data_IF_405254448056
#
_entry.id   IF_405254448056
#
_cell.length_a   1.000
_cell.length_b   1.000
_cell.length_c   1.000
_cell.angle_alpha   90.00
_cell.angle_beta   90.00
_cell.angle_gamma   90.00
#
_symmetry.space_group_name_H-M   'P 1'
#
loop_
_entity.id
_entity.type
_entity.pdbx_description
1 polymer ?
#
# COMPACT_ATOMS: atom_id res chain seq x y z
N UNK A 1 -7.77 14.72 25.29
CA UNK A 1 -6.53 14.85 24.18
C UNK A 1 -5.61 14.14 24.50
N UNK A 2 -5.10 13.23 23.44
CA UNK A 2 -4.08 12.45 23.23
C UNK A 2 -4.17 12.23 21.84
N UNK A 3 -3.06 12.80 21.22
CA UNK A 3 -3.17 13.01 19.70
C UNK A 3 -1.75 12.21 19.28
N UNK A 4 -1.99 10.73 19.09
CA UNK A 4 -0.83 10.16 18.36
C UNK A 4 -0.12 10.76 17.48
N UNK A 5 0.98 11.68 17.16
CA UNK A 5 1.74 12.35 16.61
C UNK A 5 1.70 11.44 14.92
N UNK A 6 1.79 11.74 13.89
CA UNK A 6 1.46 11.44 12.31
C UNK A 6 2.95 11.03 12.42
N UNK A 7 2.85 9.75 12.15
CA UNK A 7 3.78 8.59 11.26
C UNK A 7 3.81 8.74 9.57
N UNK A 8 3.89 10.24 9.18
CA UNK A 8 3.41 10.55 7.98
C UNK A 8 4.72 10.81 7.08
N UNK A 9 5.20 10.22 6.03
CA UNK A 9 6.68 10.81 4.92
C UNK A 9 7.88 10.54 6.21
N UNK A 10 7.74 10.27 6.75
CA UNK A 10 9.19 10.51 7.83
C UNK A 10 9.26 8.84 8.72
N UNK A 11 8.63 7.64 7.70
CA UNK A 11 8.94 5.96 7.69
C UNK A 11 10.88 6.23 7.96
N UNK A 12 11.44 5.97 8.95
CA UNK A 12 12.84 5.34 8.95
C UNK A 12 14.19 6.82 9.46
N UNK A 13 13.72 7.74 10.17
CA UNK A 13 14.79 9.13 11.07
C UNK A 13 14.27 9.53 11.92
N UNK A 14 14.50 8.47 12.95
CA UNK A 14 13.52 8.98 14.27
C UNK A 14 13.60 7.70 15.36
N UNK A 15 13.55 6.50 15.25
CA UNK A 15 13.60 5.31 16.15
C UNK A 15 15.15 5.16 16.53
N UNK A 16 15.50 5.84 17.73
CA UNK A 16 16.46 5.41 18.17
C UNK A 16 17.37 4.15 18.05
N UNK A 17 17.91 3.58 16.75
CA UNK A 17 18.07 2.79 15.88
C UNK A 17 16.84 1.02 16.04
N UNK A 18 16.06 1.72 16.24
CA UNK A 18 15.01 0.83 15.89
C UNK A 18 13.97 0.63 15.37
N UNK A 19 13.45 -0.72 14.12
CA UNK A 19 12.92 -0.54 12.95
C UNK A 19 11.08 -0.10 13.18
N UNK A 20 10.39 0.21 12.54
CA UNK A 20 9.28 0.51 12.54
C UNK A 20 8.23 0.43 11.18
N UNK A 21 7.16 0.58 11.21
CA UNK A 21 6.30 0.09 10.60
C UNK A 21 5.69 1.40 9.36
N UNK A 22 5.70 0.91 7.99
CA UNK A 22 5.64 1.98 6.82
C UNK A 22 3.18 1.78 6.53
N UNK A 23 2.95 2.35 6.43
CA UNK A 23 1.57 2.08 6.22
C UNK A 23 1.27 2.51 4.39
N UNK A 24 0.95 1.18 3.69
CA UNK A 24 0.62 1.17 2.35
C UNK A 24 -0.58 1.73 2.51
N UNK A 25 -1.20 3.28 2.02
CA UNK A 25 -2.72 3.77 2.08
C UNK A 25 -3.28 3.94 0.19
N UNK A 26 -4.43 3.80 0.51
CA UNK A 26 -5.07 4.28 -0.60
C UNK A 26 -4.86 5.69 -1.33
N UNK A 27 -4.40 5.76 -2.45
CA UNK A 27 -4.39 7.03 -3.19
C UNK A 27 -5.59 7.97 -3.78
N UNK A 28 -6.73 7.39 -3.53
CA UNK A 28 -8.01 7.95 -3.92
C UNK A 28 -8.25 9.07 -2.67
N UNK A 29 -7.73 9.00 -1.27
CA UNK A 29 -7.98 10.04 -0.15
C UNK A 29 -6.89 10.34 0.36
N UNK A 30 -5.98 10.80 0.04
CA UNK A 30 -4.41 11.06 0.24
C UNK A 30 -4.26 11.59 1.70
N UNK A 31 -3.89 11.29 2.88
CA UNK A 31 -4.13 12.13 3.92
C UNK A 31 -3.26 13.42 3.73
N UNK A 32 -3.55 15.04 4.56
CA UNK A 32 -3.28 16.14 4.75
C UNK A 32 -1.97 15.78 5.47
N UNK A 33 -0.73 16.72 4.59
CA UNK A 33 0.90 16.65 4.86
C UNK A 33 1.01 16.31 6.67
N UNK A 34 1.78 15.54 7.25
CA UNK A 34 2.16 15.09 8.51
C UNK A 34 0.97 14.19 9.15
N UNK A 35 0.01 13.43 8.29
CA UNK A 35 -1.43 12.99 9.08
C UNK A 35 -1.01 11.43 8.26
N UNK A 36 -1.19 10.79 9.01
CA UNK A 36 -0.87 9.00 8.61
C UNK A 36 -2.95 8.81 7.93
N UNK A 37 -3.15 8.18 7.00
CA UNK A 37 -4.22 7.83 6.23
C UNK A 37 -5.48 7.35 7.37
N UNK A 38 -6.42 7.57 6.95
CA UNK A 38 -7.68 7.20 7.90
C UNK A 38 -7.85 5.39 7.49
N UNK A 39 -7.97 4.69 9.22
CA UNK A 39 -7.85 3.20 9.16
C UNK A 39 -8.28 2.27 8.01
N UNK A 40 -9.57 3.00 7.23
CA UNK A 40 -10.25 2.84 6.37
C UNK A 40 -9.82 2.37 5.26
N UNK A 41 -8.61 3.74 4.74
CA UNK A 41 -8.06 3.82 3.67
C UNK A 41 -6.24 3.29 3.81
N UNK A 42 -6.00 2.77 4.96
CA UNK A 42 -4.77 2.14 4.58
C UNK A 42 -4.79 0.41 4.45
N UNK A 43 -4.00 0.09 3.40
CA UNK A 43 -4.47 -1.55 3.08
C UNK A 43 -4.10 -2.28 3.95
N UNK A 44 -3.19 -2.23 4.41
CA UNK A 44 -1.88 -2.66 5.79
C UNK A 44 -0.71 -2.31 5.86
N UNK A 45 0.29 -2.55 6.81
CA UNK A 45 1.96 -2.26 7.06
C UNK A 45 2.62 -2.92 6.32
N UNK A 46 4.23 -2.71 6.81
CA UNK A 46 5.05 -3.16 6.38
C UNK A 46 6.16 -2.95 7.41
N UNK A 47 6.77 -3.84 8.27
CA UNK A 47 7.88 -3.82 8.85
C UNK A 47 8.75 -3.57 8.07
N UNK A 48 10.13 -2.40 8.62
CA UNK A 48 11.23 -2.05 8.58
C UNK A 48 12.32 -2.09 9.71
N UNK A 49 13.71 -2.60 9.09
CA UNK A 49 14.62 -2.80 10.08
C UNK A 49 15.08 -1.07 10.88
N UNK A 50 15.93 -1.20 11.38
CA UNK A 50 17.10 0.11 12.12
C UNK A 50 17.45 0.90 10.61
N UNK A 51 17.85 0.50 9.60
CA UNK A 51 18.15 1.54 8.29
C UNK A 51 17.26 1.09 7.35
N UNK A 52 15.92 1.02 7.90
CA UNK A 52 14.89 1.10 6.85
C UNK A 52 14.55 0.70 5.69
N UNK A 53 15.37 -0.81 5.84
CA UNK A 53 15.10 -1.88 4.69
C UNK A 53 13.69 -2.78 5.08
N UNK A 54 13.05 -3.59 4.29
CA UNK A 54 12.19 -4.37 4.48
C UNK A 54 12.55 -5.51 5.29
N UNK A 55 12.15 -6.09 6.87
CA UNK A 55 12.65 -6.99 7.54
C UNK A 55 12.35 -8.09 6.54
N UNK A 56 13.13 -9.19 6.53
CA UNK A 56 12.97 -10.67 5.80
C UNK A 56 12.90 -10.31 4.45
N UNK A 57 13.12 -9.09 3.61
CA UNK A 57 13.03 -8.75 2.05
C UNK A 57 11.76 -9.16 1.63
N UNK A 58 10.62 -8.80 2.72
CA UNK A 58 9.16 -8.77 2.50
C UNK A 58 8.18 -7.90 3.43
N UNK A 59 8.63 -7.59 4.43
CA UNK A 59 8.73 -6.44 5.55
C UNK A 59 7.17 -7.22 5.94
N UNK A 60 7.33 -8.56 6.13
CA UNK A 60 6.27 -8.74 6.75
C UNK A 60 4.94 -8.24 7.20
N UNK A 61 4.06 -8.13 5.92
CA UNK A 61 2.85 -7.25 5.55
C UNK A 61 1.83 -7.36 6.36
N UNK A 62 1.09 -6.72 7.44
CA UNK A 62 -0.16 -6.93 8.20
C UNK A 62 -1.23 -6.08 7.32
N UNK A 63 -2.51 -6.99 7.10
CA UNK A 63 -3.27 -6.56 7.17
C UNK A 63 -4.12 -5.39 8.33
N UNK A 64 -4.46 -4.19 7.52
CA UNK A 64 -5.68 -2.87 7.90
C UNK A 64 -6.60 -3.47 9.27
N UNK A 65 -7.17 -4.72 8.49
CA UNK A 65 -8.51 -4.96 8.69
C UNK A 65 -9.85 -4.62 8.66
N UNK A 66 -9.75 -2.76 8.48
CA UNK A 66 -10.84 -2.12 8.33
C UNK A 66 -10.57 -1.09 6.50
N UNK A 67 -10.21 -1.81 5.87
CA UNK A 67 -9.88 -1.16 4.66
C UNK A 67 -11.08 -1.11 3.71
N UNK A 68 -11.24 -0.26 3.29
CA UNK A 68 -13.03 -0.44 1.93
C UNK A 68 -12.43 -0.10 0.73
N UNK A 69 -13.02 -0.73 -0.22
CA UNK A 69 -12.90 -1.35 -1.61
C UNK A 69 -13.75 -0.63 -2.30
N UNK A 70 -14.80 -0.01 -1.64
CA UNK A 70 -15.60 0.81 -2.06
C UNK A 70 -15.92 2.31 -1.30
N UNK A 71 -15.70 3.55 -1.52
CA UNK A 71 -15.60 4.56 -0.72
C UNK A 71 -16.83 5.69 -1.51
N UNK A 72 -16.88 6.87 -1.06
CA UNK A 72 -17.45 8.15 -2.03
C UNK A 72 -16.79 8.69 -2.88
N UNK A 73 -15.44 8.96 -2.60
CA UNK A 73 -14.07 8.73 -3.53
C UNK A 73 -14.11 7.62 -4.59
N UNK A 74 -14.48 6.57 -4.63
CA UNK A 74 -15.06 5.58 -5.87
C UNK A 74 -14.91 4.10 -5.49
N UNK A 75 -14.17 3.56 -6.26
CA UNK A 75 -13.98 1.84 -6.60
C UNK A 75 -12.77 2.10 -6.26
N UNK A 76 -11.60 1.10 -5.73
CA UNK A 76 -10.09 0.79 -5.50
C UNK A 76 -10.12 0.53 -7.52
N UNK A 77 -8.94 1.03 -8.09
CA UNK A 77 -8.92 0.95 -9.56
C UNK A 77 -7.45 0.67 -9.19
N UNK A 78 -6.58 -0.29 -10.39
CA UNK A 78 -5.22 -0.26 -10.46
C UNK A 78 -4.73 0.21 -11.00
N UNK A 79 -3.73 0.78 -10.16
CA UNK A 79 -2.68 1.79 -10.90
C UNK A 79 -2.76 1.56 -12.43
N UNK A 80 -2.19 2.88 -13.09
CA UNK A 80 -1.66 2.50 -14.81
C UNK A 80 -1.24 1.97 -15.09
N UNK A 81 0.27 1.23 -14.09
CA UNK A 81 1.32 -0.02 -14.65
C UNK A 81 0.30 -0.90 -14.26
N UNK A 82 0.07 -1.47 -12.95
CA UNK A 82 -0.67 -2.44 -12.88
C UNK A 82 -1.98 -3.05 -13.70
N UNK A 83 -2.25 -2.04 -14.33
CA UNK A 83 -3.83 -1.92 -15.26
C UNK A 83 -3.20 -2.38 -16.65
N UNK A 84 -1.68 -1.66 -16.93
CA UNK A 84 -1.04 -2.26 -18.09
C UNK A 84 -0.59 -3.70 -18.18
N UNK A 85 0.04 -4.24 -16.99
CA UNK A 85 0.56 -5.49 -16.67
C UNK A 85 -0.60 -6.50 -16.85
N UNK A 86 -1.51 -5.88 -15.86
CA UNK A 86 -2.88 -6.97 -16.13
C UNK A 86 -3.30 -7.26 -17.67
N UNK A 87 -3.61 -5.98 -19.13
CA UNK A 87 -4.09 -5.90 -20.26
C UNK A 87 -3.06 -7.11 -20.98
N UNK A 88 -1.31 -6.50 -21.09
CA UNK A 88 -0.61 -7.06 -21.62
C UNK A 88 -0.65 -8.88 -20.84
N UNK A 89 -0.72 -9.45 -20.22
CA UNK A 89 -1.06 -10.68 -19.66
C UNK A 89 -2.32 -11.23 -20.46
N UNK A 90 -3.35 -10.57 -19.83
CA UNK A 90 -4.24 -11.21 -20.25
C UNK A 90 -4.45 -11.27 -22.48
N UNK A 91 -3.70 -10.15 -22.83
CA UNK A 91 -3.99 -9.88 -24.46
C UNK A 91 -2.84 -11.17 -24.74
N UNK A 92 -1.56 -12.07 -24.24
CA UNK A 92 -1.31 -13.14 -24.42
C UNK A 92 -1.69 -14.16 -24.25
N UNK A 93 -2.61 -14.36 -23.19
CA UNK A 93 -3.59 -15.61 -22.82
C UNK A 93 -5.12 -16.07 -23.82
N UNK A 94 -5.74 -14.37 -23.95
CA UNK A 94 -6.17 -14.75 -25.40
C UNK A 94 -5.91 -15.24 -26.74
N UNK A 95 -4.69 -14.98 -26.84
CA UNK A 95 -3.90 -15.07 -28.15
C UNK A 95 -3.59 -16.79 -27.85
N UNK A 96 -3.16 -17.82 -26.88
CA UNK A 96 -3.01 -18.46 -26.87
C UNK A 96 -4.18 -19.33 -27.25
N UNK A 97 -5.47 -18.97 -26.06
CA UNK A 97 -6.78 -20.06 -26.44
C UNK A 97 -7.22 -19.73 -27.99
N UNK A 98 -6.53 -18.37 -28.67
CA UNK A 98 -6.98 -18.68 -30.10
C UNK A 98 -6.43 -19.53 -30.59
N UNK A 99 -5.04 -20.32 -30.60
CA UNK A 99 -3.90 -20.91 -31.30
C UNK A 99 -4.34 -22.51 -30.85
N UNK A 100 -5.21 -22.68 -29.76
CA UNK A 100 -5.36 -24.32 -28.70
C UNK A 100 -6.87 -24.47 -29.37
N UNK A 101 -7.37 -23.68 -29.79
CA UNK A 101 -9.11 -23.85 -30.12
C UNK A 101 -9.57 -24.17 -31.96
#
# INVERSE_FOLDING_TARGET
>A
GDGAGGASAQGGVGGGGRGGYIHVSDGRNPPDFGRVAWPEDIFGSLELDANGDFVDGHGRYQESGTYRIVTNEGILGLSPYLRGKLIEKLSELDEQARKNG
#
